data_IF_988826305312
#
_entry.id   IF_988826305312
#
_cell.length_a   1.000
_cell.length_b   1.000
_cell.length_c   1.000
_cell.angle_alpha   90.00
_cell.angle_beta   90.00
_cell.angle_gamma   90.00
#
_symmetry.space_group_name_H-M   'P 1'
#
loop_
_entity.id
_entity.type
_entity.pdbx_description
1 polymer ?
#
# COMPACT_ATOMS: atom_id res chain seq x y z
N UNK A 1 8.05 -4.48 -16.55
CA UNK A 1 9.23 -4.89 -16.10
C UNK A 1 9.79 -3.38 -15.46
N UNK A 2 9.98 -2.65 -13.93
CA UNK A 2 9.86 -1.78 -14.19
C UNK A 2 11.56 -1.52 -13.71
N UNK A 3 12.52 -1.00 -14.13
CA UNK A 3 13.97 -0.11 -14.00
C UNK A 3 14.60 -0.39 -12.29
N UNK A 4 13.24 -0.41 -11.48
CA UNK A 4 13.41 -0.25 -10.15
C UNK A 4 13.49 -1.92 -9.48
N UNK A 5 12.97 -2.85 -9.92
CA UNK A 5 12.96 -4.49 -9.72
C UNK A 5 14.40 -4.61 -9.97
N UNK A 6 14.86 -4.29 -10.86
CA UNK A 6 16.28 -4.63 -11.84
C UNK A 6 17.32 -4.14 -10.33
N UNK A 7 17.40 -2.69 -9.83
CA UNK A 7 18.22 -1.72 -8.89
C UNK A 7 17.81 -2.59 -7.21
N UNK A 8 16.78 -3.02 -6.98
CA UNK A 8 16.35 -4.10 -5.67
C UNK A 8 17.46 -4.89 -5.55
N UNK A 9 17.94 -5.73 -6.36
CA UNK A 9 19.31 -7.06 -6.46
C UNK A 9 20.12 -6.62 -6.36
N UNK A 10 20.51 -4.96 -6.13
CA UNK A 10 22.22 -4.60 -5.90
C UNK A 10 22.26 -3.98 -4.69
N UNK A 11 21.06 -4.04 -3.61
CA UNK A 11 20.89 -3.09 -2.33
C UNK A 11 21.12 -4.30 -1.18
N UNK A 12 22.26 -4.47 -0.79
CA UNK A 12 22.34 -5.20 0.63
C UNK A 12 21.48 -4.70 1.46
N UNK A 13 20.96 -3.59 1.98
CA UNK A 13 20.50 -3.37 2.98
C UNK A 13 18.97 -3.28 2.70
N UNK A 14 18.04 -3.65 4.14
CA UNK A 14 16.59 -4.19 4.26
C UNK A 14 16.13 -2.84 3.80
N UNK A 15 16.97 -1.70 4.35
CA UNK A 15 15.98 0.22 4.59
C UNK A 15 15.63 0.46 3.08
N UNK A 16 16.94 -0.43 2.38
CA UNK A 16 16.93 0.84 1.11
C UNK A 16 16.25 -0.58 0.10
N UNK A 17 15.55 -1.42 0.25
CA UNK A 17 14.75 -2.40 -0.31
C UNK A 17 13.37 -1.71 0.26
N UNK A 18 13.35 -1.74 1.33
CA UNK A 18 11.90 -1.25 1.66
C UNK A 18 11.52 -0.04 1.04
N UNK A 19 12.59 1.03 1.40
CA UNK A 19 12.29 2.65 0.16
C UNK A 19 12.23 2.90 -0.94
N UNK A 20 12.87 1.53 -1.56
CA UNK A 20 12.28 1.30 -3.40
C UNK A 20 11.05 0.63 -3.42
N UNK A 21 10.68 -0.49 -2.33
CA UNK A 21 9.25 -0.98 -2.49
C UNK A 21 8.06 -0.04 -2.45
N UNK A 22 8.28 1.34 -1.63
CA UNK A 22 7.41 2.29 -1.35
C UNK A 22 7.51 3.13 -2.12
N UNK A 23 8.48 3.15 -2.82
CA UNK A 23 8.17 4.01 -3.69
C UNK A 23 7.99 3.79 -5.14
N UNK A 24 7.96 2.51 -5.68
CA UNK A 24 7.63 1.23 -6.68
C UNK A 24 6.24 1.42 -6.29
N UNK A 25 5.38 1.21 -4.94
CA UNK A 25 3.66 1.43 -4.61
C UNK A 25 3.58 2.32 -4.96
N UNK A 26 4.37 3.30 -4.90
CA UNK A 26 3.81 4.83 -5.09
C UNK A 26 3.27 5.72 -6.53
N UNK A 27 4.24 5.00 -7.32
CA UNK A 27 4.80 5.15 -8.69
C UNK A 27 3.52 4.48 -9.21
N UNK A 28 3.33 3.18 -9.34
CA UNK A 28 2.18 2.40 -9.34
C UNK A 28 0.88 2.46 -9.48
N UNK A 29 0.48 3.35 -8.37
CA UNK A 29 -0.40 3.94 -8.11
C UNK A 29 -0.95 5.42 -8.82
N UNK A 30 0.23 6.10 -8.74
CA UNK A 30 0.32 7.23 -9.94
C UNK A 30 -0.11 6.60 -11.85
N UNK A 31 0.75 5.57 -12.22
CA UNK A 31 0.48 4.77 -13.32
C UNK A 31 -0.89 4.54 -13.62
N UNK A 32 -1.37 3.60 -12.95
CA UNK A 32 -2.89 3.06 -12.13
C UNK A 32 -3.86 4.22 -12.62
N UNK A 33 -4.05 5.71 -12.14
CA UNK A 33 -4.14 7.19 -12.38
C UNK A 33 -4.20 7.59 -13.67
N UNK A 34 -2.77 7.54 -14.10
CA UNK A 34 -2.32 7.72 -15.34
C UNK A 34 -3.05 7.15 -16.66
N UNK A 35 -3.17 5.66 -16.41
CA UNK A 35 -4.25 4.76 -17.16
C UNK A 35 -5.20 5.48 -17.31
N UNK A 36 -6.65 5.29 -16.40
CA UNK A 36 -7.23 5.92 -16.78
C UNK A 36 -7.68 7.12 -16.58
N UNK A 37 -7.03 8.45 -17.02
CA UNK A 37 -6.94 9.52 -17.54
C UNK A 37 -6.58 9.45 -18.84
N UNK A 38 -6.06 8.54 -19.65
CA UNK A 38 -5.60 8.68 -20.88
C UNK A 38 -6.68 8.38 -22.10
N UNK A 39 -8.12 7.95 -21.23
CA UNK A 39 -8.78 7.32 -22.15
C UNK A 39 -9.86 9.17 -22.39
N UNK A 40 -10.09 9.26 -21.16
CA UNK A 40 -10.88 10.90 -21.38
C UNK A 40 -10.12 12.12 -21.11
N UNK A 41 -10.22 12.89 -22.57
CA UNK A 41 -10.12 14.02 -22.76
C UNK A 41 -11.60 14.52 -22.02
N UNK A 42 -11.25 15.48 -20.91
CA UNK A 42 -12.14 16.33 -20.31
C UNK A 42 -13.28 15.45 -19.52
N UNK A 43 -13.40 15.61 -18.46
CA UNK A 43 -14.81 14.87 -17.63
C UNK A 43 -14.62 13.40 -17.67
N UNK A 44 -13.27 13.08 -17.13
CA UNK A 44 -13.69 11.35 -16.62
C UNK A 44 -13.36 11.66 -14.81
N UNK A 45 -15.12 11.71 -14.57
CA UNK A 45 -15.99 10.64 -13.69
C UNK A 45 -15.29 9.58 -13.16
N UNK A 46 -14.61 9.12 -11.78
CA UNK A 46 -13.69 7.84 -11.78
C UNK A 46 -14.56 7.80 -10.00
N UNK A 47 -15.33 6.54 -10.61
CA UNK A 47 -15.99 5.46 -9.76
C UNK A 47 -15.30 4.85 -8.39
N UNK A 48 -15.23 5.95 -7.19
CA UNK A 48 -14.26 5.76 -6.04
C UNK A 48 -14.60 4.13 -5.66
N UNK A 49 -15.79 3.37 -5.38
CA UNK A 49 -15.76 2.31 -5.22
C UNK A 49 -14.88 1.28 -5.59
N UNK A 50 -15.12 1.40 -7.76
CA UNK A 50 -14.28 0.39 -8.41
C UNK A 50 -12.50 0.46 -7.94
N UNK A 51 -12.49 1.82 -7.87
CA UNK A 51 -10.67 2.58 -7.39
C UNK A 51 -10.24 2.14 -6.17
N UNK A 52 -11.03 2.56 -5.21
CA UNK A 52 -10.78 1.44 -3.91
C UNK A 52 -10.71 0.04 -3.39
N UNK A 53 -11.80 -0.79 -4.31
CA UNK A 53 -11.51 -1.95 -4.67
C UNK A 53 -10.57 -2.77 -5.10
N UNK A 54 -10.15 -1.80 -6.12
CA UNK A 54 -8.57 -2.35 -7.07
C UNK A 54 -7.43 -1.86 -5.95
N UNK A 55 -7.00 -0.74 -5.25
CA UNK A 55 -6.38 -0.72 -4.59
C UNK A 55 -5.94 -1.57 -3.41
N UNK A 56 -6.51 -2.16 -2.53
CA UNK A 56 -7.22 -2.59 -1.78
C UNK A 56 -6.48 -3.85 -1.71
N UNK A 57 -7.58 -4.36 -2.94
CA UNK A 57 -7.04 -5.87 -4.02
C UNK A 57 -5.39 -5.80 -3.77
N UNK A 58 -4.91 -4.77 -4.76
CA UNK A 58 -3.06 -4.69 -5.13
C UNK A 58 -2.68 -4.71 -3.64
N UNK A 59 -3.17 -3.94 -2.72
CA UNK A 59 -2.13 -3.65 -1.52
C UNK A 59 -2.37 -4.76 -0.89
N UNK A 60 -3.49 -6.04 -0.79
CA UNK A 60 -3.75 -7.26 -0.15
C UNK A 60 -2.51 -8.33 -1.07
N UNK A 61 -2.54 -8.53 -2.16
CA UNK A 61 -1.56 -9.30 -3.13
C UNK A 61 0.17 -8.74 -3.17
N UNK A 62 0.07 -7.50 -2.37
CA UNK A 62 1.51 -7.15 -2.00
C UNK A 62 2.22 -7.67 -0.71
N UNK A 63 1.09 -7.65 0.07
CA UNK A 63 1.40 -7.85 1.50
C UNK A 63 0.73 -9.51 1.54
N UNK A 64 0.47 -10.51 0.92
CA UNK A 64 0.73 -12.03 0.95
C UNK A 64 2.18 -12.60 1.70
N UNK A 65 1.53 -13.09 2.54
CA UNK A 65 2.61 -13.49 3.91
C UNK A 65 2.88 -13.16 5.34
N UNK A 66 1.97 -11.63 4.90
CA UNK A 66 2.22 -10.88 6.51
C UNK A 66 0.40 -11.53 7.36
N UNK A 67 0.36 -12.16 7.60
CA UNK A 67 -0.95 -12.83 8.46
C UNK A 67 -1.88 -12.60 7.70
N UNK A 68 -3.16 -12.95 8.37
CA UNK A 68 -4.20 -13.14 7.71
C UNK A 68 -4.83 -12.00 7.55
N UNK A 69 -4.86 -11.24 6.68
CA UNK A 69 -5.39 -9.44 6.27
C UNK A 69 -6.77 -9.79 5.75
N UNK A 70 -8.19 -9.32 6.53
CA UNK A 70 -9.40 -9.08 6.16
C UNK A 70 -9.38 -7.71 5.95
N UNK A 71 -9.69 -7.39 4.57
CA UNK A 71 -10.42 -5.78 4.56
C UNK A 71 -12.16 -6.08 3.93
N UNK A 72 -12.55 -4.81 5.54
CA UNK A 72 -13.90 -4.89 5.25
C UNK A 72 -14.49 -3.37 5.14
N UNK A 73 -14.60 -3.20 3.51
CA UNK A 73 -15.07 -1.95 3.22
C UNK A 73 -16.58 -1.82 2.85
N UNK A 74 -16.61 -0.26 3.05
CA UNK A 74 -17.84 0.34 3.62
C UNK A 74 -17.87 1.58 2.76
N UNK A 75 -17.93 1.64 1.31
CA UNK A 75 -17.72 2.91 0.39
C UNK A 75 -19.11 3.02 -0.32
N UNK A 76 -19.38 4.35 -0.26
CA UNK A 76 -20.21 5.36 -0.72
C UNK A 76 -20.37 5.06 -2.34
N UNK A 77 -21.09 5.53 -2.53
CA UNK A 77 -21.28 5.23 -4.13
C UNK A 77 -21.28 6.60 -4.36
N UNK A 78 -20.09 7.25 -4.71
CA UNK A 78 -19.64 8.45 -5.24
C UNK A 78 -18.32 8.53 -6.28
N UNK A 79 -18.71 9.29 -7.32
CA UNK A 79 -17.60 9.57 -7.92
C UNK A 79 -16.77 10.97 -8.22
N UNK A 80 -15.75 10.56 -8.40
CA UNK A 80 -14.93 11.78 -8.04
C UNK A 80 -14.13 12.53 -9.56
N UNK A 81 -13.77 13.53 -9.76
CA UNK A 81 -13.10 14.00 -10.53
C UNK A 81 -11.23 13.71 -10.74
N UNK A 82 -10.72 13.44 -11.63
CA UNK A 82 -9.58 12.96 -11.10
C UNK A 82 -8.53 13.46 -10.15
N UNK A 83 -8.69 15.13 -10.33
CA UNK A 83 -8.14 16.16 -9.30
C UNK A 83 -8.18 15.83 -7.44
N UNK A 84 -9.41 15.26 -7.48
CA UNK A 84 -9.47 14.74 -6.39
C UNK A 84 -9.10 13.30 -5.76
N UNK A 85 -9.46 12.34 -7.08
CA UNK A 85 -9.53 10.73 -7.01
C UNK A 85 -8.08 10.87 -6.40
N UNK A 86 -7.06 11.45 -7.31
CA UNK A 86 -5.64 11.15 -7.34
C UNK A 86 -4.95 11.37 -6.01
N UNK A 87 -5.00 12.73 -5.18
CA UNK A 87 -4.84 13.00 -4.31
C UNK A 87 -5.38 11.83 -2.69
N UNK A 88 -6.75 11.37 -3.00
CA UNK A 88 -7.58 10.48 -2.37
C UNK A 88 -6.80 9.19 -2.06
N UNK A 89 -6.18 8.92 -3.75
CA UNK A 89 -5.74 7.38 -3.98
C UNK A 89 -4.44 7.38 -3.18
N UNK A 90 -3.57 8.50 -3.18
CA UNK A 90 -2.18 8.48 -2.06
C UNK A 90 -2.67 8.33 -1.12
N UNK A 91 -3.86 8.97 0.09
CA UNK A 91 -3.82 8.96 1.58
C UNK A 91 -4.35 7.75 1.97
N UNK A 92 -5.45 6.88 0.50
CA UNK A 92 -5.58 5.55 0.91
C UNK A 92 -4.54 4.43 1.06
N UNK A 93 -3.48 4.69 0.45
CA UNK A 93 -2.64 4.05 0.11
C UNK A 93 -1.48 3.92 1.08
N UNK A 94 -1.20 5.14 1.41
CA UNK A 94 -0.03 5.09 2.77
C UNK A 94 -1.22 4.76 4.24
N UNK A 95 -2.58 5.41 4.32
CA UNK A 95 -2.70 4.81 5.75
C UNK A 95 -3.11 3.66 5.43
N UNK A 96 -3.47 2.69 4.66
CA UNK A 96 -3.67 1.25 4.59
C UNK A 96 -2.23 0.61 4.41
N UNK A 97 -0.97 1.10 3.66
CA UNK A 97 0.12 0.53 3.86
C UNK A 97 0.76 0.59 5.40
N UNK A 98 0.58 1.62 6.39
CA UNK A 98 1.22 1.57 7.62
C UNK A 98 0.33 0.93 8.19
N UNK A 99 -1.40 1.07 8.29
CA UNK A 99 -2.23 -0.38 9.26
C UNK A 99 -1.32 -1.39 8.72
N UNK A 100 -0.97 -1.72 7.50
CA UNK A 100 -0.38 -3.50 7.15
C UNK A 100 1.04 -3.60 7.90
N UNK A 101 1.97 -2.48 7.77
CA UNK A 101 3.12 -2.45 8.54
C UNK A 101 3.45 -2.47 10.05
N UNK A 102 2.43 -1.36 10.59
CA UNK A 102 2.41 -1.69 12.32
C UNK A 102 1.25 -2.23 12.93
N UNK A 103 0.31 -2.59 12.27
CA UNK A 103 -1.10 -3.41 12.72
C UNK A 103 -0.87 -4.94 13.34
N UNK A 104 0.50 -5.35 12.46
CA UNK A 104 0.85 -6.49 12.54
C UNK A 104 2.33 -6.89 12.86
N UNK A 105 2.30 -6.74 14.30
CA UNK A 105 3.78 -6.82 14.58
C UNK A 105 4.18 -8.18 14.23
N UNK A 106 5.02 -8.56 13.78
CA UNK A 106 5.48 -9.94 13.39
C UNK A 106 6.28 -10.24 14.80
N UNK A 107 6.10 -11.45 15.40
CA UNK A 107 6.38 -12.00 16.93
C UNK A 107 7.70 -11.84 17.07
N UNK A 108 8.76 -11.29 16.81
CA UNK A 108 10.60 -11.06 17.31
C UNK A 108 10.55 -10.32 18.09
N UNK A 109 9.47 -9.53 18.40
CA UNK A 109 10.15 -8.39 19.23
C UNK A 109 9.36 -8.96 20.30
N UNK A 110 9.10 -9.99 21.07
CA UNK A 110 8.75 -10.18 22.67
C UNK A 110 9.92 -11.40 22.99
N UNK A 111 11.14 -11.13 22.75
CA UNK A 111 12.41 -11.52 23.22
C UNK A 111 12.75 -10.63 24.60
N UNK A 112 11.48 -10.61 25.45
CA UNK A 112 11.72 -10.49 26.83
C UNK A 112 12.58 -11.37 27.33
N UNK A 113 14.24 -11.12 27.69
CA UNK A 113 14.69 -11.52 28.12
C UNK A 113 14.64 -12.58 29.24
N UNK A 114 14.12 -14.10 30.03
CA UNK A 114 13.71 -14.59 30.84
C UNK A 114 14.19 -14.72 32.10
N UNK A 115 15.58 -13.46 32.34
CA UNK A 115 15.58 -13.17 33.72
C UNK A 115 14.84 -11.86 34.42
N UNK A 116 14.13 -11.44 34.20
CA UNK A 116 13.35 -10.77 34.77
C UNK A 116 11.89 -11.36 35.75
N UNK A 117 12.01 -12.49 35.64
CA UNK A 117 10.86 -13.03 36.16
C UNK A 117 11.33 -13.35 37.39
N UNK A 118 12.52 -13.11 37.79
CA UNK A 118 12.83 -13.63 39.46
C UNK A 118 13.64 -12.52 39.59
N UNK A 119 13.04 -11.30 40.51
CA UNK A 119 13.12 -10.51 41.39
C UNK A 119 12.42 -9.32 41.73
N UNK A 120 11.48 -9.85 42.44
CA UNK A 120 11.08 -8.56 43.54
C UNK A 120 9.48 -8.09 43.41
#
# INVERSE_FOLDING_TARGET
MSLLNTQSNFLESEAALAAIKDSAHRMQSISLIHQKLYQSEYLSLVSMPSYIHELVHYLEDSYRGVGHIFFDLHIAQVEMDVSQAVPMGLILSEVVTNAIKYAFPTEKEAAFPSHWIYQR
#
